data_IF_554912765540
#
_entry.id   IF_554912765540
#
_cell.length_a   1.000
_cell.length_b   1.000
_cell.length_c   1.000
_cell.angle_alpha   90.00
_cell.angle_beta   90.00
_cell.angle_gamma   90.00
#
_symmetry.space_group_name_H-M   'P 1'
#
loop_
_entity.id
_entity.type
_entity.pdbx_description
1 polymer ?
#
# COMPACT_ATOMS: atom_id res chain seq x y z
N UNK A 1 31.91 -13.32 9.66
CA UNK A 1 30.77 -12.80 8.78
C UNK A 1 29.54 -12.41 9.57
N UNK A 2 30.28 -11.08 10.62
CA UNK A 2 29.28 -10.20 10.97
C UNK A 2 29.08 -9.10 10.49
N UNK A 3 30.22 -8.75 9.50
CA UNK A 3 30.62 -7.09 8.85
C UNK A 3 29.46 -6.75 7.84
N UNK A 4 29.17 -8.04 7.47
CA UNK A 4 28.35 -7.77 5.81
C UNK A 4 26.56 -7.59 6.12
N UNK A 5 26.65 -7.92 7.26
CA UNK A 5 24.94 -8.32 7.70
C UNK A 5 24.94 -6.68 8.41
N UNK A 6 25.99 -5.89 8.89
CA UNK A 6 25.85 -4.44 9.47
C UNK A 6 25.53 -3.52 8.37
N UNK A 7 26.48 -3.48 7.17
CA UNK A 7 26.10 -3.34 6.48
C UNK A 7 25.17 -2.78 5.72
N UNK A 8 24.40 -4.37 5.41
CA UNK A 8 23.19 -4.27 4.65
C UNK A 8 21.95 -3.86 5.47
N UNK A 9 22.06 -4.02 6.79
CA UNK A 9 21.23 -3.17 8.15
C UNK A 9 21.40 -1.65 7.83
N UNK A 10 22.48 -1.42 7.17
CA UNK A 10 23.35 0.47 7.06
C UNK A 10 22.40 1.00 6.20
N UNK A 11 22.12 -0.27 5.05
CA UNK A 11 21.18 0.30 3.96
C UNK A 11 19.87 0.34 3.82
N UNK A 12 19.72 -0.83 4.69
CA UNK A 12 17.96 -1.06 4.64
C UNK A 12 17.65 0.45 6.07
N UNK A 13 18.02 0.94 7.10
CA UNK A 13 17.96 1.95 7.50
C UNK A 13 17.91 3.46 6.42
N UNK A 14 18.75 3.56 5.94
CA UNK A 14 18.41 4.52 5.28
C UNK A 14 17.56 4.53 4.22
N UNK A 15 17.13 3.39 3.46
CA UNK A 15 16.13 3.17 2.64
C UNK A 15 14.70 3.74 3.54
N UNK A 16 14.73 2.97 4.44
CA UNK A 16 13.52 3.52 5.02
C UNK A 16 13.52 4.84 5.53
N UNK A 17 14.48 5.75 5.93
CA UNK A 17 14.24 6.88 6.38
C UNK A 17 13.99 7.75 4.98
N UNK A 18 14.80 7.22 3.39
CA UNK A 18 13.93 7.81 2.15
C UNK A 18 12.83 7.96 1.99
N UNK A 19 11.69 6.42 2.28
CA UNK A 19 10.62 6.61 1.68
C UNK A 19 9.65 7.40 2.59
N UNK A 20 10.05 7.44 3.98
CA UNK A 20 9.45 8.31 5.28
C UNK A 20 9.55 9.53 5.02
N UNK A 21 10.63 9.86 4.35
CA UNK A 21 10.82 11.38 4.21
C UNK A 21 9.85 11.75 2.78
N UNK A 22 10.07 10.63 1.86
CA UNK A 22 9.62 10.95 0.74
C UNK A 22 7.21 10.76 0.33
N UNK A 23 7.45 9.72 1.52
CA UNK A 23 5.76 10.44 2.21
C UNK A 23 5.82 11.08 2.46
N UNK A 24 6.43 12.00 3.54
CA UNK A 24 6.10 13.45 4.24
C UNK A 24 6.04 14.01 3.61
N UNK A 25 6.61 14.40 2.47
CA UNK A 25 6.73 15.54 1.13
C UNK A 25 5.26 15.24 0.54
N UNK A 26 5.13 14.19 0.12
CA UNK A 26 4.07 13.91 -0.18
C UNK A 26 2.88 14.49 0.44
N UNK A 27 2.57 14.38 1.88
CA UNK A 27 1.43 14.63 2.45
C UNK A 27 1.34 16.28 2.48
N UNK A 28 2.74 17.34 2.85
CA UNK A 28 2.50 17.89 3.25
C UNK A 28 2.28 19.04 1.61
N UNK A 29 2.41 17.91 0.15
CA UNK A 29 1.72 18.27 -0.78
C UNK A 29 0.57 18.38 -0.83
N UNK A 30 -0.09 17.77 -0.17
CA UNK A 30 -1.42 17.48 -0.04
C UNK A 30 -1.65 16.26 -1.61
N UNK A 31 -0.63 15.91 -1.75
CA UNK A 31 -0.78 14.53 -2.77
C UNK A 31 -1.08 12.95 -1.85
N UNK A 32 -1.02 13.00 -0.91
CA UNK A 32 -1.08 12.08 -0.12
C UNK A 32 -1.97 12.00 1.52
N UNK A 33 -2.83 11.38 2.12
CA UNK A 33 -3.22 11.04 3.06
C UNK A 33 -2.80 10.54 3.85
N UNK A 34 -2.87 10.78 5.38
CA UNK A 34 -2.32 9.42 6.37
C UNK A 34 -2.79 8.24 6.04
N UNK A 35 -4.11 8.15 5.87
CA UNK A 35 -4.93 7.12 5.34
C UNK A 35 -4.53 6.19 4.24
N UNK A 36 -4.06 6.65 3.43
CA UNK A 36 -3.83 6.37 2.16
C UNK A 36 -1.97 5.97 2.33
N UNK A 37 -1.07 6.20 3.30
CA UNK A 37 -0.12 6.16 3.89
C UNK A 37 0.08 4.67 5.01
N UNK A 38 -1.23 4.92 5.93
CA UNK A 38 -1.28 3.37 6.76
C UNK A 38 -1.19 2.39 5.81
N UNK A 39 -2.33 2.68 4.75
CA UNK A 39 -3.20 1.23 3.85
C UNK A 39 -1.79 0.86 2.91
N UNK A 40 -0.64 1.85 2.73
CA UNK A 40 0.64 0.72 1.79
C UNK A 40 1.52 0.34 2.97
N UNK A 41 1.54 0.83 4.09
CA UNK A 41 2.35 -0.23 4.99
C UNK A 41 3.34 1.00 5.63
N UNK A 42 2.73 2.22 5.67
CA UNK A 42 3.70 3.04 6.81
C UNK A 42 3.06 2.81 8.24
N UNK A 43 3.94 2.98 9.16
CA UNK A 43 3.84 3.27 10.49
C UNK A 43 3.45 4.76 10.72
N UNK A 44 2.26 5.42 10.34
CA UNK A 44 2.32 6.90 10.58
C UNK A 44 2.82 7.48 11.88
N UNK A 45 2.58 6.54 13.24
CA UNK A 45 3.18 6.93 14.41
C UNK A 45 4.90 6.61 14.74
N UNK A 46 5.76 6.13 13.74
CA UNK A 46 7.17 5.94 13.85
C UNK A 46 7.74 6.89 13.89
N UNK A 47 8.46 7.17 15.17
CA UNK A 47 8.82 8.20 15.26
C UNK A 47 10.63 9.20 14.14
N UNK A 48 10.59 9.15 13.41
CA UNK A 48 11.13 9.17 12.06
C UNK A 48 11.86 10.35 12.31
N UNK A 49 11.19 11.69 11.99
CA UNK A 49 11.81 12.69 11.93
C UNK A 49 12.89 13.78 13.00
N UNK A 50 13.68 14.19 12.91
CA UNK A 50 14.33 15.47 14.05
C UNK A 50 13.67 16.63 13.84
N UNK A 51 13.67 17.79 15.11
CA UNK A 51 13.41 18.95 15.31
C UNK A 51 13.54 19.63 13.45
N UNK A 52 14.97 19.58 13.38
CA UNK A 52 15.52 20.43 11.96
C UNK A 52 14.43 19.49 11.01
N UNK A 53 14.43 18.81 10.67
CA UNK A 53 13.89 17.76 9.56
C UNK A 53 12.35 18.42 9.27
N UNK A 54 11.71 18.01 10.65
CA UNK A 54 10.43 18.14 10.40
C UNK A 54 9.86 19.65 10.65
N UNK A 55 11.17 20.51 11.13
CA UNK A 55 10.88 22.15 10.28
C UNK A 55 10.73 22.20 8.86
N UNK A 56 12.24 21.88 8.26
CA UNK A 56 12.04 22.03 6.67
C UNK A 56 10.65 21.30 5.97
N UNK A 57 10.18 20.11 6.42
CA UNK A 57 9.50 19.21 5.51
C UNK A 57 7.72 20.23 5.84
N UNK A 58 7.81 21.02 7.08
CA UNK A 58 6.25 21.98 7.86
C UNK A 58 6.51 23.00 6.77
N UNK A 59 7.89 23.77 6.91
CA UNK A 59 8.40 25.11 6.27
C UNK A 59 8.02 25.96 7.72
N UNK A 60 8.53 25.58 8.82
CA UNK A 60 8.24 25.93 10.06
C UNK A 60 9.77 26.04 10.80
N UNK A 61 9.89 27.28 11.14
CA UNK A 61 11.03 26.91 12.47
C UNK A 61 10.85 26.81 13.51
N UNK A 62 12.29 26.11 13.60
CA UNK A 62 12.39 25.14 15.16
C UNK A 62 12.19 25.85 16.20
N UNK A 63 12.38 26.80 16.84
CA UNK A 63 11.70 27.71 17.67
C UNK A 63 10.35 27.23 17.59
N UNK A 64 9.63 27.17 16.63
CA UNK A 64 8.09 27.37 16.70
C UNK A 64 7.85 26.05 17.05
N UNK A 65 7.85 25.27 16.22
CA UNK A 65 7.47 23.41 16.93
C UNK A 65 8.19 23.38 17.71
N UNK A 66 8.67 24.06 18.77
CA UNK A 66 8.86 23.91 20.52
C UNK A 66 7.99 24.74 20.88
N UNK A 67 7.55 26.03 20.66
CA UNK A 67 6.25 26.59 21.43
C UNK A 67 4.97 25.31 20.61
N UNK A 68 4.71 24.87 19.63
CA UNK A 68 3.74 24.35 19.36
C UNK A 68 3.77 22.88 20.09
N UNK A 69 4.80 22.43 20.42
CA UNK A 69 4.50 21.34 21.54
C UNK A 69 4.59 21.98 23.09
N UNK A 70 4.97 22.83 23.48
CA UNK A 70 4.35 23.62 24.62
C UNK A 70 3.24 23.49 24.82
N UNK A 71 2.31 24.73 23.77
CA UNK A 71 0.96 24.32 23.83
C UNK A 71 0.25 23.20 23.16
N UNK A 72 0.80 22.01 23.17
CA UNK A 72 -0.28 20.72 23.03
C UNK A 72 -0.52 20.73 21.41
N UNK A 73 -0.36 21.70 20.55
CA UNK A 73 -0.80 21.46 19.38
C UNK A 73 0.35 20.19 18.72
N UNK A 74 0.68 19.78 18.87
CA UNK A 74 1.62 18.18 18.28
C UNK A 74 2.35 18.00 19.76
N UNK A 75 2.53 16.44 20.08
CA UNK A 75 3.08 15.73 20.74
C UNK A 75 4.08 14.53 20.48
N UNK A 76 5.35 15.92 20.41
CA UNK A 76 6.52 14.30 19.58
C UNK A 76 6.98 13.80 20.90
N UNK A 77 7.19 12.52 20.11
CA UNK A 77 7.73 11.54 20.97
C UNK A 77 9.36 11.71 21.35
N UNK A 78 9.92 11.67 22.75
CA UNK A 78 10.67 11.99 23.08
C UNK A 78 11.83 10.54 22.93
N UNK A 79 13.50 10.75 22.58
CA UNK A 79 14.35 9.60 23.19
C UNK A 79 15.05 9.77 24.60
N UNK A 80 15.27 8.56 24.47
CA UNK A 80 16.32 9.10 25.98
C UNK A 80 16.91 9.86 26.34
N UNK A 81 17.48 10.33 25.90
CA UNK A 81 18.61 11.38 25.63
C UNK A 81 17.54 13.15 25.64
N UNK A 82 16.14 12.52 25.48
CA UNK A 82 15.47 13.80 25.94
C UNK A 82 15.22 14.42 24.12
N UNK A 83 15.76 14.32 23.36
CA UNK A 83 15.09 14.73 21.97
C UNK A 83 14.53 14.56 21.13
N UNK A 84 13.47 15.37 21.09
CA UNK A 84 11.99 15.15 19.96
C UNK A 84 11.97 14.77 18.93
N UNK A 85 11.40 13.36 18.37
CA UNK A 85 11.60 12.85 17.16
C UNK A 85 9.70 12.97 16.67
N UNK A 86 9.37 13.16 15.86
CA UNK A 86 8.72 13.70 15.06
C UNK A 86 8.01 12.48 14.42
N UNK A 87 6.69 12.19 13.90
CA UNK A 87 6.29 10.90 12.92
C UNK A 87 5.42 11.65 11.95
N UNK A 88 4.87 10.22 10.81
CA UNK A 88 4.43 11.37 9.64
C UNK A 88 3.15 11.63 9.96
N UNK A 89 2.54 11.49 11.28
CA UNK A 89 1.25 12.21 11.67
C UNK A 89 1.41 13.62 11.96
N UNK A 90 2.85 13.79 12.92
CA UNK A 90 3.27 15.02 13.48
C UNK A 90 3.34 16.15 12.12
N UNK A 91 4.41 15.12 11.04
CA UNK A 91 4.33 16.26 10.23
C UNK A 91 2.89 17.13 9.55
N UNK A 92 1.94 15.93 9.06
CA UNK A 92 0.38 16.16 8.84
C UNK A 92 0.34 17.51 9.32
N UNK A 93 0.23 17.10 10.68
CA UNK A 93 -0.20 17.99 11.96
C UNK A 93 0.24 19.56 11.52
N UNK A 94 1.65 19.33 11.55
CA UNK A 94 1.86 20.82 11.53
C UNK A 94 2.00 21.54 10.29
N UNK A 95 2.14 20.39 9.24
CA UNK A 95 1.17 21.25 7.22
C UNK A 95 0.41 21.75 7.45
N UNK A 96 -0.53 21.13 8.74
CA UNK A 96 -1.89 21.73 8.29
C UNK A 96 -2.11 22.67 9.27
N UNK A 97 -1.66 22.92 10.22
CA UNK A 97 -1.37 23.96 11.60
C UNK A 97 -0.75 25.47 10.66
N UNK A 98 0.16 25.01 9.95
CA UNK A 98 0.56 26.04 9.31
C UNK A 98 -0.10 26.76 8.25
N UNK A 99 -0.50 25.88 7.47
CA UNK A 99 -1.91 26.28 6.27
C UNK A 99 -3.00 26.84 6.93
N UNK A 100 -3.67 26.90 8.17
CA UNK A 100 -4.55 27.72 8.91
C UNK A 100 -3.93 28.36 9.25
N UNK A 101 -3.04 28.51 9.63
CA UNK A 101 -2.07 29.76 10.49
C UNK A 101 -2.08 30.99 9.19
N UNK A 102 -1.42 30.95 8.33
CA UNK A 102 -1.09 31.48 7.18
C UNK A 102 -2.24 31.91 6.38
N UNK A 103 -3.00 31.20 5.75
CA UNK A 103 -4.29 31.26 5.15
C UNK A 103 -5.23 31.88 5.81
N UNK A 104 -5.40 31.63 6.69
CA UNK A 104 -7.18 31.78 7.38
C UNK A 104 -6.96 32.71 8.26
N UNK A 105 -5.65 33.19 8.67
CA UNK A 105 -5.38 33.96 10.21
C UNK A 105 -5.53 33.29 11.55
N UNK A 106 -5.89 31.70 11.29
CA UNK A 106 -6.65 31.37 12.87
C UNK A 106 -5.71 31.06 14.07
N UNK A 107 -5.91 31.91 15.07
CA UNK A 107 -5.15 31.28 16.16
C UNK A 107 -4.82 30.36 16.67
N UNK A 108 -3.77 29.88 17.58
CA UNK A 108 -3.01 28.57 17.85
C UNK A 108 -4.13 27.74 18.50
N UNK A 109 -5.18 28.03 19.46
CA UNK A 109 -5.85 27.44 19.71
C UNK A 109 -7.54 27.14 18.91
N UNK A 110 -7.43 28.23 18.21
CA UNK A 110 -8.55 27.54 17.30
C UNK A 110 -8.19 26.22 16.23
N UNK A 111 -6.63 26.37 16.59
CA UNK A 111 -6.24 25.42 15.31
C UNK A 111 -6.35 24.43 16.50
N UNK A 112 -5.66 24.26 17.47
CA UNK A 112 -5.60 22.96 17.83
C UNK A 112 -7.12 22.28 17.95
N UNK A 113 -8.19 23.17 17.89
CA UNK A 113 -9.57 22.61 18.80
C UNK A 113 -10.05 21.84 16.83
N UNK A 114 -9.59 22.41 15.84
CA UNK A 114 -9.96 22.43 14.51
C UNK A 114 -9.43 20.71 14.23
N UNK A 115 -8.21 20.53 14.60
CA UNK A 115 -7.35 19.24 14.69
C UNK A 115 -7.63 18.73 14.97
N UNK A 116 -8.28 18.43 16.44
CA UNK A 116 -9.43 17.35 17.68
C UNK A 116 -10.29 17.18 16.60
N UNK A 117 -10.93 18.31 16.12
CA UNK A 117 -12.31 17.78 16.03
C UNK A 117 -12.39 17.21 14.59
N UNK A 118 -10.88 17.33 13.57
CA UNK A 118 -10.69 16.63 12.12
C UNK A 118 -10.61 15.33 12.32
N UNK A 119 -9.66 15.28 13.28
CA UNK A 119 -9.31 13.73 13.77
C UNK A 119 -10.75 13.33 14.32
N UNK A 120 -11.55 13.68 14.91
CA UNK A 120 -12.68 13.11 16.01
C UNK A 120 -13.74 12.78 14.45
N UNK A 121 -13.41 12.99 13.81
CA UNK A 121 -14.31 13.44 12.42
C UNK A 121 -13.74 11.93 11.46
N UNK A 122 -12.54 12.28 11.39
CA UNK A 122 -11.90 10.32 11.16
C UNK A 122 -12.18 9.70 11.70
N UNK A 123 -12.16 9.53 12.94
CA UNK A 123 -12.14 8.19 13.11
C UNK A 123 -13.69 8.01 13.28
N UNK A 124 -14.69 8.20 13.49
CA UNK A 124 -15.94 8.82 13.30
C UNK A 124 -16.36 8.27 12.00
N UNK A 125 -15.72 8.51 11.02
CA UNK A 125 -15.86 8.28 9.53
C UNK A 125 -15.05 6.49 9.10
N UNK A 126 -14.02 6.24 10.06
CA UNK A 126 -13.40 4.91 10.22
C UNK A 126 -14.86 4.26 10.74
N UNK A 127 -14.91 4.45 11.72
CA UNK A 127 -15.66 3.44 12.34
C UNK A 127 -17.54 3.50 11.42
N UNK A 128 -18.13 4.72 11.21
CA UNK A 128 -18.94 4.60 10.49
C UNK A 128 -18.88 3.17 9.09
N UNK A 129 -17.36 3.34 8.17
CA UNK A 129 -16.70 2.55 7.09
C UNK A 129 -16.84 1.41 7.63
N UNK A 130 -16.80 1.03 9.19
CA UNK A 130 -16.44 -0.51 9.62
C UNK A 130 -17.70 -1.17 9.97
N UNK A 131 -18.94 -0.34 10.09
CA UNK A 131 -20.35 -0.89 10.44
C UNK A 131 -20.72 -1.14 9.05
N UNK A 132 -20.46 -0.51 7.85
CA UNK A 132 -21.02 -0.36 6.88
C UNK A 132 -20.96 -1.25 5.91
N UNK A 133 -19.70 -2.10 6.29
CA UNK A 133 -19.25 -2.74 5.57
C UNK A 133 -20.09 -4.09 6.31
N UNK A 134 -21.05 -5.24 5.31
CA UNK A 134 -21.79 -5.46 5.82
C UNK A 134 -21.26 -6.97 6.79
N UNK A 135 -22.27 -7.04 8.19
CA UNK A 135 -21.41 -8.23 9.01
C UNK A 135 -21.97 -9.36 8.25
N UNK A 136 -20.15 -10.26 7.80
CA UNK A 136 -20.12 -11.37 7.30
C UNK A 136 -19.30 -11.04 6.08
N UNK A 137 -18.77 -10.31 5.69
CA UNK A 137 -17.59 -9.99 4.82
C UNK A 137 -16.54 -9.93 5.23
N UNK A 138 -15.79 -10.36 6.77
CA UNK A 138 -15.20 -10.33 7.19
C UNK A 138 -14.71 -12.20 7.54
N UNK A 139 -13.64 -12.71 7.75
CA UNK A 139 -13.10 -13.94 7.85
C UNK A 139 -11.91 -13.70 8.78
N UNK A 140 -12.16 -14.22 10.21
CA UNK A 140 -10.82 -14.87 11.24
C UNK A 140 -10.50 -15.80 10.33
N UNK A 141 -9.03 -15.83 9.92
CA UNK A 141 -7.79 -16.53 9.60
C UNK A 141 -6.94 -16.44 10.56
N UNK A 142 -6.36 -17.70 10.40
CA UNK A 142 -4.99 -18.13 11.59
C UNK A 142 -3.80 -17.92 10.20
N UNK A 143 -2.94 -16.73 11.08
CA UNK A 143 -1.70 -16.92 10.41
C UNK A 143 -0.84 -18.01 10.61
N UNK A 144 0.37 -18.43 9.91
CA UNK A 144 1.36 -19.56 10.02
C UNK A 144 1.96 -19.31 11.66
N UNK A 145 2.15 -18.22 12.24
CA UNK A 145 2.43 -18.17 13.39
C UNK A 145 1.31 -17.75 14.86
N UNK A 146 0.22 -18.13 14.36
CA UNK A 146 -1.44 -18.36 15.15
C UNK A 146 -2.22 -17.26 15.82
N UNK A 147 -1.45 -16.08 14.91
CA UNK A 147 -2.17 -14.92 15.24
C UNK A 147 -3.73 -14.93 14.53
N UNK A 148 -4.34 -14.50 14.82
CA UNK A 148 -5.64 -14.21 14.28
C UNK A 148 -5.95 -13.00 13.60
N UNK A 149 -5.85 -13.10 12.84
CA UNK A 149 -6.35 -11.67 11.84
C UNK A 149 -7.48 -11.85 10.76
N UNK A 150 -7.83 -10.48 10.77
CA UNK A 150 -9.25 -10.44 9.83
C UNK A 150 -8.82 -9.82 8.26
N UNK A 151 -9.61 -11.10 7.82
CA UNK A 151 -8.93 -10.94 6.10
C UNK A 151 -10.50 -10.99 5.47
N UNK A 152 -11.11 -9.82 4.34
CA UNK A 152 -11.98 -9.46 3.77
C UNK A 152 -12.13 -10.78 2.97
N UNK A 153 -13.43 -11.15 3.07
CA UNK A 153 -14.03 -12.01 1.90
C UNK A 153 -14.34 -11.88 0.63
N UNK A 154 -13.36 -11.65 0.06
CA UNK A 154 -13.43 -10.87 -1.74
C UNK A 154 -14.47 -11.54 -2.52
N UNK A 155 -15.31 -10.50 -2.38
CA UNK A 155 -16.66 -10.59 -3.58
C UNK A 155 -16.14 -11.75 -4.99
N UNK A 156 -14.79 -11.75 -5.42
CA UNK A 156 -14.42 -12.14 -6.64
C UNK A 156 -13.84 -13.54 -6.48
N UNK A 157 -13.19 -14.03 -4.83
CA UNK A 157 -13.17 -15.32 -4.08
C UNK A 157 -14.40 -16.15 -4.62
N UNK A 158 -15.56 -15.31 -4.28
CA UNK A 158 -16.64 -16.65 -4.01
C UNK A 158 -17.37 -16.51 -5.58
N UNK A 159 -17.35 -15.35 -6.31
CA UNK A 159 -17.68 -15.49 -7.78
C UNK A 159 -16.82 -16.58 -8.35
N UNK A 160 -15.56 -16.90 -8.09
CA UNK A 160 -14.40 -17.94 -8.93
C UNK A 160 -14.87 -19.29 -8.63
N UNK A 161 -15.09 -19.90 -7.17
CA UNK A 161 -15.28 -20.60 -6.72
C UNK A 161 -16.69 -20.94 -7.25
N UNK A 162 -17.74 -20.67 -7.28
CA UNK A 162 -18.87 -20.64 -7.82
C UNK A 162 -18.69 -20.91 -9.19
N UNK A 163 -17.88 -20.08 -10.16
CA UNK A 163 -17.70 -20.34 -11.38
C UNK A 163 -16.52 -21.79 -11.51
N UNK A 164 -15.82 -22.03 -10.59
CA UNK A 164 -14.98 -23.05 -10.60
C UNK A 164 -16.21 -24.40 -10.84
N UNK A 165 -16.87 -24.60 -9.56
CA UNK A 165 -17.90 -25.85 -9.38
C UNK A 165 -18.97 -25.59 -10.34
N UNK A 166 -18.96 -24.90 -10.75
CA UNK A 166 -20.30 -24.66 -12.41
C UNK A 166 -19.45 -25.50 -13.57
N UNK A 167 -18.08 -24.98 -13.93
CA UNK A 167 -17.41 -25.60 -15.12
C UNK A 167 -16.76 -26.89 -14.56
N UNK A 168 -16.55 -27.59 -13.65
CA UNK A 168 -16.30 -28.93 -12.81
C UNK A 168 -17.87 -29.85 -13.42
N UNK A 169 -18.75 -29.18 -12.90
CA UNK A 169 -19.78 -29.89 -13.56
C UNK A 169 -20.48 -30.34 -15.22
N UNK A 170 -19.55 -29.50 -15.86
CA UNK A 170 -19.53 -29.17 -17.89
C UNK A 170 -17.80 -30.24 -18.06
N UNK A 171 -17.58 -30.50 -16.99
CA UNK A 171 -16.21 -31.54 -17.62
C UNK A 171 -16.36 -32.74 -18.38
N UNK A 172 -16.17 -32.85 -19.46
CA UNK A 172 -17.05 -34.17 -20.17
C UNK A 172 -16.60 -35.59 -19.04
N UNK A 173 -17.77 -36.45 -18.92
CA UNK A 173 -17.08 -37.65 -18.82
C UNK A 173 -15.84 -38.32 -19.11
N UNK A 174 -15.52 -39.55 -18.40
CA UNK A 174 -14.44 -39.83 -18.79
C UNK A 174 -14.53 -40.57 -19.73
N UNK A 175 -15.48 -41.57 -20.02
CA UNK A 175 -15.53 -41.94 -21.56
C UNK A 175 -15.38 -40.75 -22.84
N UNK A 176 -15.98 -40.23 -22.62
CA UNK A 176 -15.55 -38.62 -23.98
C UNK A 176 -14.25 -38.20 -23.81
N UNK A 177 -13.35 -38.52 -22.80
CA UNK A 177 -12.08 -38.05 -23.11
C UNK A 177 -11.05 -39.65 -23.62
N UNK A 178 -11.85 -40.65 -23.36
CA UNK A 178 -11.68 -41.69 -23.72
C UNK A 178 -11.64 -41.91 -25.29
N UNK A 179 -12.52 -41.87 -25.86
CA UNK A 179 -13.05 -41.45 -27.01
C UNK A 179 -11.99 -40.97 -28.08
N UNK A 180 -11.77 -39.60 -27.29
CA UNK A 180 -11.06 -38.13 -28.10
C UNK A 180 -9.43 -38.73 -28.34
N UNK A 181 -9.02 -39.47 -27.32
CA UNK A 181 -7.80 -40.16 -27.07
C UNK A 181 -6.88 -41.33 -28.28
N UNK A 182 -8.48 -42.31 -28.13
CA UNK A 182 -8.52 -43.47 -29.60
C UNK A 182 -8.01 -42.67 -30.63
N UNK A 183 -9.01 -41.40 -30.72
CA UNK A 183 -8.65 -40.27 -31.91
C UNK A 183 -7.49 -40.07 -32.11
N UNK A 184 -6.83 -39.76 -31.37
CA UNK A 184 -5.10 -38.79 -31.45
C UNK A 184 -3.96 -40.03 -31.83
N UNK A 185 -4.35 -41.05 -31.52
CA UNK A 185 -2.95 -41.89 -31.56
C UNK A 185 -2.72 -42.55 -32.71
N UNK A 186 -4.04 -42.62 -33.19
CA UNK A 186 -4.32 -42.98 -35.20
C UNK A 186 -3.27 -41.80 -35.87
N UNK A 187 -2.99 -41.02 -35.71
CA UNK A 187 -1.78 -40.02 -36.45
C UNK A 187 -0.32 -40.24 -36.35
N UNK A 188 -0.08 -40.95 -35.35
CA UNK A 188 1.62 -41.31 -35.35
C UNK A 188 1.81 -43.02 -36.16
N UNK A 189 2.56 -42.89 -37.03
CA UNK A 189 2.89 -43.94 -37.94
C UNK A 189 4.04 -43.06 -38.19
N UNK A 190 5.97 -43.47 -38.35
CA UNK A 190 6.67 -43.00 -38.83
C UNK A 190 7.21 -43.35 -40.36
N UNK A 191 7.42 -43.01 -41.16
CA UNK A 191 8.60 -42.81 -41.71
C UNK A 191 9.76 -41.74 -42.54
N UNK A 192 11.11 -41.82 -42.36
CA UNK A 192 12.01 -41.61 -43.68
C UNK A 192 12.86 -40.23 -43.70
N UNK A 193 13.85 -39.80 -43.00
CA UNK A 193 15.16 -39.14 -44.19
C UNK A 193 14.94 -37.62 -44.49
N UNK A 194 15.47 -36.76 -44.76
CA UNK A 194 17.25 -36.98 -44.65
C UNK A 194 18.08 -35.37 -44.44
N UNK A 195 19.38 -35.54 -44.20
CA UNK A 195 20.24 -34.32 -44.25
C UNK A 195 19.64 -32.76 -45.14
N UNK A 196 20.12 -31.99 -44.37
CA UNK A 196 21.35 -30.71 -44.83
C UNK A 196 21.65 -29.86 -43.27
N UNK A 197 22.97 -29.64 -43.32
CA UNK A 197 23.51 -28.37 -42.45
C UNK A 197 23.17 -26.99 -43.27
N UNK A 198 22.99 -26.19 -42.44
CA UNK A 198 23.66 -24.91 -42.59
C UNK A 198 23.28 -23.97 -41.55
N UNK A 199 24.09 -22.32 -41.53
CA UNK A 199 24.97 -22.02 -40.70
C UNK A 199 23.62 -20.37 -40.14
N UNK A 200 23.73 -20.37 -39.27
CA UNK A 200 23.53 -19.11 -38.60
C UNK A 200 21.60 -18.01 -38.46
N UNK A 201 21.27 -17.88 -37.25
CA UNK A 201 20.77 -16.57 -37.05
C UNK A 201 20.48 -16.32 -35.98
N UNK A 202 20.54 -15.16 -35.36
CA UNK A 202 20.16 -14.90 -34.22
C UNK A 202 18.89 -14.54 -33.63
N UNK A 203 18.71 -15.36 -32.23
CA UNK A 203 17.66 -14.97 -31.85
C UNK A 203 17.39 -13.63 -31.08
N UNK A 204 16.62 -13.25 -32.06
CA UNK A 204 15.80 -11.81 -30.96
C UNK A 204 14.73 -12.23 -30.19
N UNK A 205 14.78 -11.00 -28.91
CA UNK A 205 13.85 -10.91 -28.05
C UNK A 205 12.42 -10.39 -28.89
N UNK A 206 11.39 -11.14 -28.81
CA UNK A 206 10.11 -10.31 -28.85
C UNK A 206 9.69 -9.22 -27.96
N UNK A 207 9.82 -8.40 -27.71
CA UNK A 207 9.42 -7.27 -26.95
C UNK A 207 7.42 -7.75 -26.50
N UNK A 208 7.17 -7.32 -25.37
CA UNK A 208 5.66 -7.45 -24.85
C UNK A 208 5.63 -5.67 -24.29
N UNK A 209 5.26 -5.28 -25.36
CA UNK A 209 4.51 -3.65 -24.79
C UNK A 209 2.87 -3.39 -25.15
N UNK A 210 2.28 -2.49 -24.88
CA UNK A 210 1.55 -2.80 -23.34
C UNK A 210 -0.07 -2.92 -24.03
N UNK A 211 -0.96 -3.61 -23.35
CA UNK A 211 -2.34 -3.65 -23.68
C UNK A 211 -2.82 -2.89 -23.12
N UNK A 212 -3.95 -1.80 -23.62
CA UNK A 212 -4.09 0.06 -23.38
C UNK A 212 -5.24 -0.61 -22.44
N UNK A 213 -5.10 -0.04 -21.10
CA UNK A 213 -6.23 0.14 -20.81
C UNK A 213 -7.23 1.60 -20.61
N UNK A 214 -8.04 1.14 -22.01
CA UNK A 214 -9.16 2.25 -21.87
C UNK A 214 -10.15 2.20 -20.94
N UNK A 215 -10.26 3.21 -19.53
CA UNK A 215 -11.60 3.48 -19.18
C UNK A 215 -12.26 4.51 -19.81
N UNK A 216 -13.66 4.73 -20.56
CA UNK A 216 -14.36 4.95 -20.84
C UNK A 216 -15.52 5.36 -19.87
N UNK A 217 -15.73 6.58 -19.83
CA UNK A 217 -16.84 6.42 -18.35
C UNK A 217 -18.12 6.70 -19.30
N UNK A 218 -19.08 6.48 -18.16
CA UNK A 218 -20.71 6.07 -18.69
C UNK A 218 -21.15 6.22 -17.46
N UNK A 219 -21.84 6.61 -16.58
CA UNK A 219 -22.72 7.34 -16.73
C UNK A 219 -24.15 6.88 -16.68
N UNK A 220 -25.01 6.86 -15.88
CA UNK A 220 -26.54 6.14 -15.70
C UNK A 220 -26.73 7.02 -14.06
N UNK A 221 -27.30 7.96 -14.00
CA UNK A 221 -28.92 8.43 -13.99
C UNK A 221 -29.62 8.17 -12.42
#
# INVERSE_FOLDING_TARGET
MARASRTSQARAARQAKMLYDMCAMAIVAGRADLDGADEVGFDIELPMFTVGRAGELANVHPQTLRQYDRLGLVVPQRTDGGARRYSLRDIARLAKSQQLSQEEGINLAGIARILSLEEENRELRRQVERLRKPAGSSVFAADTDGDIVEIERSRRARMWRRQIQVNARQLPSRESLESARVTADAYDTPNGGVARENKGVQRGKPALDPVSRSIVLWGID
#
